data_IF_373315531437
#
_entry.id   IF_373315531437
#
_cell.length_a   1.000
_cell.length_b   1.000
_cell.length_c   1.000
_cell.angle_alpha   90.00
_cell.angle_beta   90.00
_cell.angle_gamma   90.00
#
_symmetry.space_group_name_H-M   'P 1'
#
loop_
_entity.id
_entity.type
_entity.pdbx_description
1 polymer ?
#
# COMPACT_ATOMS: atom_id res chain seq x y z
N UNK A 1 -24.96 -19.12 -1.30
CA UNK A 1 -25.54 -18.18 -1.28
C UNK A 1 -24.34 -16.97 -1.47
N UNK A 2 -24.61 -15.84 -2.45
CA UNK A 2 -23.73 -14.90 -2.19
C UNK A 2 -23.74 -14.19 -0.97
N UNK A 3 -22.80 -14.27 -0.42
CA UNK A 3 -22.31 -13.72 1.12
C UNK A 3 -22.14 -11.93 0.62
N UNK A 4 -23.56 -11.51 1.10
CA UNK A 4 -24.20 -10.20 0.97
C UNK A 4 -22.66 -9.35 2.19
N UNK A 5 -22.09 -8.79 1.19
CA UNK A 5 -21.03 -8.01 1.73
C UNK A 5 -21.48 -7.15 3.71
N UNK A 6 -20.25 -7.02 4.21
CA UNK A 6 -20.51 -6.51 5.54
C UNK A 6 -20.79 -4.95 5.29
N UNK A 7 -21.82 -3.74 5.54
CA UNK A 7 -21.61 -2.55 5.81
C UNK A 7 -20.39 -1.78 6.44
N UNK A 8 -19.73 -0.82 5.63
CA UNK A 8 -18.10 -0.55 6.11
C UNK A 8 -18.05 1.03 6.31
N UNK A 9 -17.21 1.27 6.65
CA UNK A 9 -17.04 2.58 7.15
C UNK A 9 -16.84 3.67 5.48
N UNK A 10 -15.97 3.18 4.72
CA UNK A 10 -15.69 3.46 3.07
C UNK A 10 -17.08 4.00 2.84
N UNK A 11 -18.08 3.35 3.03
CA UNK A 11 -19.68 3.76 2.00
C UNK A 11 -20.28 3.84 3.14
N UNK A 12 -19.66 4.91 4.07
CA UNK A 12 -20.71 5.53 5.27
C UNK A 12 -21.09 7.04 4.92
N UNK A 13 -22.76 7.01 4.83
CA UNK A 13 -23.49 8.27 4.54
C UNK A 13 -23.68 9.27 6.23
N UNK A 14 -23.97 10.44 5.73
CA UNK A 14 -24.28 11.30 6.88
C UNK A 14 -25.70 11.91 6.04
N UNK A 15 -27.07 11.87 6.65
CA UNK A 15 -28.34 12.33 6.64
C UNK A 15 -28.86 13.63 7.52
N UNK A 16 -28.58 14.47 6.65
CA UNK A 16 -29.10 15.60 7.84
C UNK A 16 -31.02 15.50 7.46
N UNK A 17 -31.29 15.30 8.52
CA UNK A 17 -32.76 15.08 8.76
C UNK A 17 -33.58 15.95 9.34
N UNK A 18 -34.40 16.44 8.69
CA UNK A 18 -35.25 17.32 9.57
C UNK A 18 -36.36 16.49 9.97
N UNK A 19 -36.92 16.33 10.97
CA UNK A 19 -37.43 14.93 11.80
C UNK A 19 -38.80 15.91 12.59
N UNK A 20 -39.95 15.50 12.62
CA UNK A 20 -40.78 16.42 12.94
C UNK A 20 -40.90 15.89 15.05
N UNK A 21 -41.11 16.79 15.56
CA UNK A 21 -40.49 16.83 16.78
C UNK A 21 -41.46 16.00 18.05
N UNK A 22 -42.15 14.44 17.32
CA UNK A 22 -42.86 13.78 18.05
C UNK A 22 -42.33 12.22 18.67
N UNK A 23 -42.52 11.70 19.84
CA UNK A 23 -41.66 10.55 20.66
C UNK A 23 -42.37 9.78 19.35
N UNK A 24 -40.73 8.95 19.37
CA UNK A 24 -40.46 7.74 18.40
C UNK A 24 -40.23 8.07 17.34
N UNK A 25 -40.09 9.22 16.36
CA UNK A 25 -39.76 9.41 15.21
C UNK A 25 -38.46 9.59 14.94
N UNK A 26 -37.44 9.50 15.71
CA UNK A 26 -36.43 9.12 15.62
C UNK A 26 -36.34 7.54 15.54
N UNK A 27 -36.77 7.05 16.47
CA UNK A 27 -37.09 5.60 15.92
C UNK A 27 -37.22 4.59 15.22
N UNK A 28 -38.69 5.24 14.03
CA UNK A 28 -39.26 4.94 12.87
C UNK A 28 -37.70 5.42 12.17
N UNK A 29 -36.69 6.29 12.18
CA UNK A 29 -35.28 6.71 11.24
C UNK A 29 -34.35 5.45 11.34
N UNK A 30 -34.15 5.38 12.53
CA UNK A 30 -33.09 4.17 13.00
C UNK A 30 -33.85 2.65 12.59
N UNK A 31 -35.02 2.76 12.52
CA UNK A 31 -35.45 1.03 12.59
C UNK A 31 -35.57 0.93 10.68
N UNK A 32 -35.88 2.03 9.91
CA UNK A 32 -35.93 1.75 8.98
C UNK A 32 -34.59 1.44 7.74
N UNK A 33 -33.11 2.49 8.62
CA UNK A 33 -31.86 1.79 8.35
C UNK A 33 -31.49 0.53 8.56
N UNK A 34 -32.11 0.15 9.87
CA UNK A 34 -31.57 -1.43 10.23
C UNK A 34 -32.75 -1.91 9.33
N UNK A 35 -33.75 -1.74 8.77
CA UNK A 35 -34.80 -2.80 7.84
C UNK A 35 -34.11 -2.80 6.62
N UNK A 36 -33.81 -1.63 6.07
CA UNK A 36 -32.93 -1.71 5.08
C UNK A 36 -31.31 -2.31 4.70
N UNK A 37 -30.57 -2.67 6.32
CA UNK A 37 -29.77 -3.54 6.11
C UNK A 37 -28.21 -2.70 6.31
N UNK A 38 -28.60 -1.23 6.45
CA UNK A 38 -27.24 -0.36 7.25
C UNK A 38 -26.97 -0.86 8.28
N UNK A 39 -25.80 -0.61 8.60
CA UNK A 39 -25.78 0.21 10.43
C UNK A 39 -25.44 0.99 11.01
N UNK A 40 -25.72 1.25 12.06
CA UNK A 40 -25.77 2.78 12.28
C UNK A 40 -24.68 3.71 13.30
N UNK A 41 -24.62 4.60 12.84
CA UNK A 41 -23.60 5.15 12.82
C UNK A 41 -23.93 6.41 14.49
N UNK A 42 -23.01 7.54 14.32
CA UNK A 42 -23.15 8.98 15.21
C UNK A 42 -24.86 9.44 15.22
N UNK A 43 -25.51 9.87 15.72
CA UNK A 43 -26.82 10.53 15.72
C UNK A 43 -26.92 11.51 16.88
N UNK A 44 -26.61 12.69 15.92
CA UNK A 44 -26.16 13.79 16.60
C UNK A 44 -27.45 15.23 16.13
N UNK A 45 -27.82 15.93 17.27
CA UNK A 45 -28.79 16.99 17.44
C UNK A 45 -27.91 18.25 16.90
N UNK A 46 -28.04 19.21 15.25
CA UNK A 46 -28.11 19.72 14.81
C UNK A 46 -28.93 20.99 14.85
N UNK A 47 -30.36 20.71 15.42
CA UNK A 47 -30.91 22.10 15.31
C UNK A 47 -32.31 21.83 15.91
N UNK A 48 -33.06 23.22 16.19
CA UNK A 48 -34.08 22.76 16.04
C UNK A 48 -35.19 23.83 15.62
N UNK A 49 -36.58 23.15 14.69
CA UNK A 49 -37.27 24.14 13.92
C UNK A 49 -38.38 24.11 14.75
N UNK A 50 -39.50 24.77 14.21
CA UNK A 50 -40.82 25.37 14.66
C UNK A 50 -41.70 24.11 14.51
N UNK A 51 -41.95 22.97 15.65
CA UNK A 51 -42.27 21.65 15.58
C UNK A 51 -41.37 20.63 14.93
N UNK A 52 -40.38 20.91 14.14
CA UNK A 52 -39.66 20.15 14.00
C UNK A 52 -37.65 19.88 14.79
N UNK A 53 -37.22 19.18 14.34
CA UNK A 53 -35.88 18.37 15.04
C UNK A 53 -34.58 18.27 14.21
N UNK A 54 -33.87 18.57 13.65
CA UNK A 54 -32.36 18.69 12.94
C UNK A 54 -31.70 17.49 13.36
N UNK A 55 -31.66 16.23 12.77
CA UNK A 55 -30.55 15.65 13.36
C UNK A 55 -29.42 15.22 12.05
N UNK A 56 -28.13 14.91 12.15
CA UNK A 56 -27.27 14.03 11.61
C UNK A 56 -27.36 12.95 11.95
N UNK A 57 -27.61 11.35 10.80
CA UNK A 57 -27.77 11.01 11.31
C UNK A 57 -26.65 9.83 10.16
N UNK A 58 -25.87 9.31 11.06
CA UNK A 58 -24.65 8.36 10.08
C UNK A 58 -25.34 6.62 9.64
N UNK A 59 -25.27 6.76 8.95
CA UNK A 59 -25.27 5.20 8.25
C UNK A 59 -24.29 4.20 7.38
N UNK A 60 -23.53 3.94 7.87
CA UNK A 60 -22.48 2.38 7.05
C UNK A 60 -24.06 1.62 6.02
N UNK A 61 -22.76 1.80 5.09
CA UNK A 61 -23.87 0.60 3.74
C UNK A 61 -22.91 -0.14 3.62
N UNK A 62 -22.92 -0.75 2.11
CA UNK A 62 -22.26 -2.06 1.76
C UNK A 62 -21.47 -1.46 0.69
N UNK A 63 -21.94 -0.93 -0.40
CA UNK A 63 -21.32 -0.11 -1.45
C UNK A 63 -22.93 0.98 -1.72
N UNK A 64 -22.56 1.83 -3.24
CA UNK A 64 -23.21 2.61 -3.37
C UNK A 64 -24.68 2.64 -3.19
N UNK A 65 -25.00 2.02 -4.23
CA UNK A 65 -26.38 1.38 -4.34
C UNK A 65 -27.08 1.06 -3.20
N UNK A 66 -26.49 0.39 -2.53
CA UNK A 66 -27.33 -0.07 -0.81
C UNK A 66 -27.37 1.20 0.03
N UNK A 67 -26.37 2.08 0.00
CA UNK A 67 -26.62 3.72 0.86
C UNK A 67 -27.69 4.37 -0.01
N UNK A 68 -27.70 4.58 -0.88
CA UNK A 68 -29.02 5.04 -1.86
C UNK A 68 -30.53 3.76 -1.43
N UNK A 69 -30.66 2.87 -1.31
CA UNK A 69 -31.54 2.11 -0.51
C UNK A 69 -32.21 2.76 0.47
N UNK A 70 -31.00 2.74 1.76
CA UNK A 70 -31.03 3.54 3.07
C UNK A 70 -31.49 4.51 2.81
N UNK A 71 -31.13 5.72 2.05
CA UNK A 71 -31.47 7.07 2.02
C UNK A 71 -33.11 7.33 1.39
N UNK A 72 -33.63 6.30 0.30
CA UNK A 72 -34.64 5.98 -0.03
C UNK A 72 -35.73 5.51 1.17
N UNK A 73 -35.21 4.91 1.93
CA UNK A 73 -36.09 4.14 2.78
C UNK A 73 -36.44 5.61 4.51
N UNK A 74 -35.26 5.70 4.60
CA UNK A 74 -35.95 6.98 5.15
C UNK A 74 -36.34 8.10 4.86
N UNK A 75 -36.54 8.58 3.38
CA UNK A 75 -36.91 9.43 2.77
C UNK A 75 -38.56 8.87 3.25
N UNK A 76 -38.68 7.91 2.99
CA UNK A 76 -40.28 7.53 2.65
C UNK A 76 -41.15 7.52 4.14
N UNK A 77 -40.61 7.97 4.89
CA UNK A 77 -40.80 8.23 6.33
C UNK A 77 -41.70 9.57 6.40
N UNK A 78 -43.10 9.09 6.53
CA UNK A 78 -43.93 10.63 6.84
C UNK A 78 -43.71 11.05 8.30
N UNK A 79 -43.26 12.52 8.10
CA UNK A 79 -43.10 13.69 8.62
C UNK A 79 -41.22 13.53 9.00
N UNK A 80 -40.48 12.83 7.89
CA UNK A 80 -39.54 12.90 7.88
C UNK A 80 -38.96 13.70 6.42
N UNK A 81 -37.89 14.88 6.31
CA UNK A 81 -37.47 15.16 5.39
C UNK A 81 -36.01 15.42 5.38
N UNK A 82 -35.50 14.48 4.43
CA UNK A 82 -33.57 14.94 4.11
C UNK A 82 -33.43 15.91 3.77
N UNK A 83 -32.47 16.62 3.99
CA UNK A 83 -32.32 18.04 3.78
C UNK A 83 -31.17 17.53 2.88
N UNK A 84 -30.33 17.03 3.38
CA UNK A 84 -28.87 16.90 2.59
C UNK A 84 -28.21 15.40 2.74
N UNK A 85 -27.45 14.41 1.71
CA UNK A 85 -26.90 13.62 2.48
C UNK A 85 -25.32 13.91 2.00
N UNK A 86 -24.57 13.92 3.02
CA UNK A 86 -23.01 13.75 2.43
C UNK A 86 -22.55 12.42 2.41
N UNK A 87 -21.61 11.98 1.79
CA UNK A 87 -20.63 10.51 1.34
C UNK A 87 -19.37 11.17 1.90
N UNK A 88 -19.27 10.14 3.31
CA UNK A 88 -17.88 10.51 4.38
C UNK A 88 -16.59 10.53 3.54
N UNK A 89 -16.33 10.25 2.50
CA UNK A 89 -15.50 9.63 2.46
C UNK A 89 -14.90 10.56 0.94
N UNK A 90 -15.76 11.40 -0.09
CA UNK A 90 -15.86 12.62 -0.65
C UNK A 90 -15.83 13.62 0.35
N UNK A 91 -16.52 13.98 1.71
CA UNK A 91 -16.05 14.83 2.82
C UNK A 91 -14.55 14.58 2.72
N UNK A 92 -14.07 13.74 3.57
CA UNK A 92 -12.67 13.93 3.33
C UNK A 92 -11.87 13.96 2.67
N UNK A 93 -11.88 14.31 1.15
CA UNK A 93 -11.66 14.76 -0.11
C UNK A 93 -11.78 16.27 -0.32
N UNK A 94 -12.45 16.85 0.43
CA UNK A 94 -12.57 18.21 0.26
C UNK A 94 -11.69 19.23 0.57
N UNK A 95 -11.06 19.60 -0.47
CA UNK A 95 -9.80 20.49 -0.77
C UNK A 95 -8.51 19.30 -0.56
N UNK A 96 -8.33 17.96 -0.70
CA UNK A 96 -7.25 17.39 -0.68
C UNK A 96 -6.70 17.14 0.52
N UNK A 97 -6.16 15.73 1.00
CA UNK A 97 -5.64 15.46 2.19
C UNK A 97 -4.13 15.93 2.77
N UNK A 98 -3.42 16.64 2.19
CA UNK A 98 -2.40 17.24 2.66
C UNK A 98 -2.56 18.78 2.05
N UNK A 99 -1.10 19.25 3.36
CA UNK A 99 -0.58 20.85 3.41
C UNK A 99 0.51 21.09 3.70
N UNK A 100 0.89 22.41 3.48
CA UNK A 100 2.29 22.67 3.38
C UNK A 100 2.00 23.39 4.90
N UNK A 101 3.39 23.16 6.05
CA UNK A 101 2.83 24.19 6.41
C UNK A 101 4.49 24.32 6.87
N UNK A 102 5.13 25.67 7.57
CA UNK A 102 6.36 26.36 7.86
C UNK A 102 6.98 25.47 8.30
N UNK A 103 8.32 25.51 8.62
CA UNK A 103 8.98 24.70 10.41
C UNK A 103 8.98 25.98 10.77
N UNK A 104 9.47 26.78 10.71
CA UNK A 104 10.03 28.14 11.00
C UNK A 104 8.73 29.26 11.43
N UNK A 105 8.34 29.69 11.65
CA UNK A 105 7.24 31.08 11.51
C UNK A 105 7.78 31.91 11.05
N UNK A 106 7.50 32.44 9.94
CA UNK A 106 7.60 33.89 10.08
C UNK A 106 6.95 34.91 10.35
N UNK A 107 6.70 35.42 11.40
CA UNK A 107 6.50 36.77 12.45
C UNK A 107 6.84 37.88 12.04
N UNK A 108 7.98 38.62 11.95
CA UNK A 108 8.66 39.79 11.81
C UNK A 108 9.60 39.99 10.69
N UNK A 109 10.08 41.13 10.75
CA UNK A 109 10.91 41.34 9.28
C UNK A 109 12.01 40.92 9.61
N UNK A 110 12.73 40.47 10.50
CA UNK A 110 14.33 40.01 10.64
C UNK A 110 13.86 38.73 10.31
N UNK A 111 12.70 37.68 10.55
CA UNK A 111 12.47 36.18 10.46
C UNK A 111 12.35 36.27 8.42
N UNK A 112 11.90 37.72 8.05
CA UNK A 112 11.39 37.51 6.52
C UNK A 112 12.95 37.49 6.20
N UNK A 113 13.73 38.46 6.40
CA UNK A 113 15.31 38.80 5.99
C UNK A 113 16.15 37.43 6.27
N UNK A 114 15.79 36.52 7.19
CA UNK A 114 17.00 35.42 7.46
C UNK A 114 16.00 34.40 6.60
N UNK A 115 14.87 34.14 6.26
CA UNK A 115 14.12 32.97 5.59
C UNK A 115 13.67 33.38 4.37
N UNK A 116 14.18 34.44 3.53
CA UNK A 116 14.19 34.98 2.22
C UNK A 116 15.38 36.31 2.23
N UNK A 117 14.85 36.94 1.32
CA UNK A 117 15.73 38.03 0.64
C UNK A 117 15.90 39.07 2.53
N UNK A 118 17.17 39.70 2.42
CA UNK A 118 18.60 39.23 1.49
C UNK A 118 19.44 37.68 2.43
N UNK A 119 18.76 37.31 3.06
CA UNK A 119 19.54 36.09 3.43
C UNK A 119 19.54 35.14 3.15
N UNK A 120 18.65 34.48 2.56
CA UNK A 120 18.68 33.01 1.58
C UNK A 120 19.70 33.16 0.62
N UNK A 121 20.76 34.20 0.25
CA UNK A 121 21.30 34.38 -0.64
C UNK A 121 22.23 33.68 -0.37
N UNK A 122 23.11 33.62 1.23
CA UNK A 122 24.05 33.04 1.55
C UNK A 122 24.26 31.56 1.54
N UNK A 123 22.92 30.84 2.05
CA UNK A 123 22.41 29.45 1.82
C UNK A 123 22.34 29.09 0.23
N UNK A 124 22.16 29.66 -0.54
CA UNK A 124 21.91 29.34 -1.94
C UNK A 124 23.91 29.22 -2.39
N UNK A 125 24.65 30.54 -2.25
CA UNK A 125 26.03 30.91 -2.59
C UNK A 125 26.69 29.26 -1.75
N UNK A 126 25.97 29.05 -0.62
CA UNK A 126 26.92 27.87 0.29
C UNK A 126 26.73 26.80 -0.42
N UNK A 127 25.14 26.28 -1.32
CA UNK A 127 25.29 25.24 -1.51
C UNK A 127 25.79 25.44 -3.25
N UNK A 128 25.92 25.99 -3.84
CA UNK A 128 26.62 26.49 -5.20
C UNK A 128 27.57 25.88 -5.15
N UNK A 129 28.47 26.32 -3.92
CA UNK A 129 29.92 26.26 -3.61
C UNK A 129 30.07 24.35 -3.37
N UNK A 130 29.13 24.03 -2.88
CA UNK A 130 29.33 22.64 -2.40
C UNK A 130 27.58 21.91 -2.54
N UNK A 131 27.68 21.36 -3.53
CA UNK A 131 25.87 20.97 -4.15
C UNK A 131 25.38 19.84 -2.38
N UNK A 132 26.42 19.09 -1.97
CA UNK A 132 25.97 18.01 -0.71
C UNK A 132 25.67 19.24 0.56
N UNK A 133 25.63 20.25 0.33
CA UNK A 133 24.75 21.11 1.52
C UNK A 133 23.21 21.08 1.16
N UNK A 134 23.05 21.06 0.26
CA UNK A 134 21.35 20.94 -0.15
C UNK A 134 20.65 20.15 0.58
N UNK A 135 21.11 18.47 1.00
CA UNK A 135 20.97 17.64 1.88
C UNK A 135 20.96 18.20 3.22
N UNK A 136 21.31 19.43 3.62
CA UNK A 136 21.70 19.87 5.29
C UNK A 136 20.57 21.01 5.24
N UNK A 137 20.60 22.05 4.19
CA UNK A 137 20.16 22.89 4.02
C UNK A 137 18.92 23.55 3.36
N UNK A 138 17.96 22.19 2.94
CA UNK A 138 17.33 22.37 2.49
C UNK A 138 16.18 20.99 2.42
N UNK A 139 15.06 21.04 2.83
CA UNK A 139 13.96 20.22 2.33
C UNK A 139 14.40 18.81 1.72
N UNK A 140 15.67 18.98 0.87
CA UNK A 140 15.81 17.89 0.10
C UNK A 140 16.26 16.52 1.10
N UNK A 141 16.81 16.76 2.65
CA UNK A 141 17.18 15.87 3.64
C UNK A 141 15.86 14.75 3.88
N UNK A 142 14.63 15.56 4.08
CA UNK A 142 13.57 14.54 4.38
C UNK A 142 12.29 14.50 3.30
N UNK A 143 12.70 14.57 2.14
CA UNK A 143 11.38 14.75 0.98
C UNK A 143 11.92 13.74 -0.45
N UNK A 144 10.37 13.40 0.04
CA UNK A 144 10.37 12.08 -1.38
C UNK A 144 9.01 12.13 -2.51
N UNK A 145 9.67 12.13 -3.44
CA UNK A 145 8.56 12.41 -4.56
C UNK A 145 7.39 10.81 -4.54
N UNK A 146 6.20 11.61 -4.85
CA UNK A 146 5.47 10.08 -5.22
C UNK A 146 5.26 10.38 -6.52
N UNK A 147 5.57 9.37 -7.46
CA UNK A 147 5.47 9.65 -9.08
C UNK A 147 4.78 8.79 -9.54
N UNK A 148 3.42 9.57 -9.99
CA UNK A 148 2.86 8.06 -10.79
C UNK A 148 1.97 8.70 -12.21
N UNK A 149 1.74 8.32 -13.25
CA UNK A 149 1.29 8.47 -14.42
C UNK A 149 -0.23 8.16 -14.52
N UNK A 150 -0.53 7.21 -13.32
CA UNK A 150 -1.89 6.88 -13.17
C UNK A 150 -2.67 5.96 -14.21
N UNK A 151 -1.42 5.37 -14.84
CA UNK A 151 -1.86 3.58 -15.58
C UNK A 151 -2.31 2.51 -14.89
N UNK A 152 -2.02 2.24 -13.63
CA UNK A 152 -2.15 1.46 -12.93
C UNK A 152 -3.10 1.41 -11.44
N UNK A 153 -3.86 2.77 -11.27
CA UNK A 153 -4.23 2.73 -10.01
C UNK A 153 -5.15 1.81 -9.52
N UNK A 154 -4.70 1.25 -8.31
CA UNK A 154 -5.28 0.22 -7.29
C UNK A 154 -5.64 -0.73 -8.56
N UNK A 155 -7.00 -1.31 -8.37
CA UNK A 155 -7.55 -2.63 -9.60
C UNK A 155 -8.19 -1.58 -10.62
N UNK A 156 -8.48 -0.14 -10.55
CA UNK A 156 -9.05 0.35 -11.43
C UNK A 156 -8.12 0.95 -12.99
N UNK A 157 -6.88 0.29 -12.83
CA UNK A 157 -6.55 0.38 -14.20
C UNK A 157 -5.97 1.78 -14.90
N UNK A 158 -6.33 2.23 -16.02
CA UNK A 158 -5.35 3.67 -16.68
C UNK A 158 -6.45 4.46 -16.55
N UNK A 159 -6.81 5.16 -15.49
CA UNK A 159 -7.24 6.28 -15.24
C UNK A 159 -7.16 7.49 -15.36
N UNK A 160 -5.96 7.84 -15.98
CA UNK A 160 -5.05 8.68 -16.03
C UNK A 160 -4.53 9.68 -14.73
N UNK A 161 -3.87 10.74 -15.25
CA UNK A 161 -3.13 11.61 -13.91
C UNK A 161 -4.02 11.87 -12.46
N UNK A 162 -4.54 12.67 -13.11
CA UNK A 162 -5.60 13.93 -12.51
C UNK A 162 -6.86 12.80 -11.28
N UNK A 163 -7.07 11.62 -11.77
CA UNK A 163 -7.68 10.49 -10.89
C UNK A 163 -7.32 9.91 -10.15
N UNK A 164 -5.66 9.48 -10.37
CA UNK A 164 -5.00 9.09 -9.54
C UNK A 164 -4.27 10.14 -8.23
N UNK A 165 -4.34 11.42 -8.35
CA UNK A 165 -3.98 12.30 -7.40
C UNK A 165 -4.50 12.10 -6.23
N UNK A 166 -5.86 11.43 -5.84
CA UNK A 166 -6.65 11.36 -4.29
C UNK A 166 -5.46 9.95 -3.88
N UNK A 167 -5.06 9.00 -4.81
CA UNK A 167 -4.34 7.84 -4.46
C UNK A 167 -2.66 8.58 -4.06
N UNK A 168 -2.19 8.67 -4.55
CA UNK A 168 -1.19 9.89 -4.61
C UNK A 168 -0.69 10.59 -3.30
N UNK A 169 -1.90 11.83 -2.87
CA UNK A 169 -1.70 12.32 -1.52
C UNK A 169 -2.06 11.31 -0.78
N UNK A 170 -2.83 10.39 -0.64
CA UNK A 170 -3.06 8.95 0.43
C UNK A 170 -1.41 8.81 0.95
N UNK A 171 -0.81 8.52 -0.14
CA UNK A 171 0.49 7.82 0.20
C UNK A 171 1.33 8.55 0.67
N UNK A 172 0.85 10.38 -0.05
CA UNK A 172 2.22 11.12 0.56
C UNK A 172 1.93 11.19 2.30
N UNK A 173 0.79 11.46 2.36
CA UNK A 173 0.08 11.33 4.08
C UNK A 173 0.71 10.49 5.07
N UNK A 174 0.64 8.84 4.49
CA UNK A 174 0.92 7.99 5.45
C UNK A 174 2.51 7.74 5.11
N UNK A 175 3.14 8.00 4.31
CA UNK A 175 4.77 8.80 4.68
C UNK A 175 4.60 9.66 5.53
N UNK A 176 4.05 10.25 5.84
CA UNK A 176 4.46 11.83 6.85
C UNK A 176 3.67 10.81 8.32
N UNK A 177 2.83 10.34 8.39
CA UNK A 177 2.11 9.44 9.38
C UNK A 177 2.98 8.67 10.07
N UNK A 178 3.53 7.26 9.35
CA UNK A 178 4.48 6.54 9.53
C UNK A 178 5.86 6.57 9.43
N UNK A 179 6.43 7.49 8.75
CA UNK A 179 8.31 7.94 8.54
C UNK A 179 8.26 8.76 9.32
N UNK A 180 7.37 10.10 9.18
CA UNK A 180 7.81 11.53 9.68
C UNK A 180 8.26 12.20 8.11
N UNK A 181 7.92 11.59 7.24
CA UNK A 181 8.69 11.80 5.87
C UNK A 181 7.95 12.82 5.54
N UNK A 182 8.41 14.13 4.82
CA UNK A 182 7.91 14.88 4.04
C UNK A 182 7.87 14.47 2.30
N UNK A 183 6.82 14.23 1.64
CA UNK A 183 6.42 13.47 0.32
C UNK A 183 5.42 14.50 -0.36
N UNK A 184 5.38 14.46 -1.39
CA UNK A 184 4.81 15.26 -2.36
C UNK A 184 4.36 14.32 -3.19
N UNK A 185 3.20 14.41 -4.05
CA UNK A 185 2.33 13.91 -4.80
C UNK A 185 2.90 14.31 -6.41
N UNK A 186 3.09 13.89 -7.45
CA UNK A 186 3.37 14.09 -8.95
C UNK A 186 2.92 13.42 -9.79
N UNK A 187 1.78 13.21 -10.32
CA UNK A 187 1.26 12.31 -11.45
C UNK A 187 1.50 13.26 -12.67
N UNK A 188 1.93 12.68 -13.68
CA UNK A 188 2.24 13.18 -14.69
C UNK A 188 1.70 12.90 -16.13
N UNK A 189 1.44 13.62 -17.31
CA UNK A 189 0.53 13.19 -17.96
C UNK A 189 1.74 13.18 -19.05
N UNK A 190 2.16 11.57 -18.76
CA UNK A 190 2.32 11.17 -19.99
C UNK A 190 2.61 9.65 -19.94
N UNK A 191 2.70 8.92 -20.91
CA UNK A 191 2.96 7.20 -20.79
C UNK A 191 4.24 7.01 -21.39
N UNK A 192 4.88 8.22 -21.69
CA UNK A 192 6.67 7.39 -22.33
C UNK A 192 7.56 7.69 -21.77
N UNK A 193 7.47 5.75 -21.30
CA UNK A 193 8.81 6.23 -20.78
C UNK A 193 10.07 6.44 -20.31
N UNK A 194 10.64 6.80 -21.74
CA UNK A 194 11.54 8.09 -21.76
C UNK A 194 11.75 9.34 -21.23
N UNK A 195 10.25 9.84 -21.78
CA UNK A 195 9.53 11.33 -21.20
C UNK A 195 9.38 11.02 -19.27
N UNK A 196 9.00 10.04 -19.19
CA UNK A 196 8.74 9.94 -17.64
C UNK A 196 10.57 9.79 -16.92
N UNK A 197 11.49 9.09 -17.06
CA UNK A 197 12.76 8.58 -16.49
C UNK A 197 13.00 10.78 -16.64
N UNK A 198 13.49 10.92 -17.76
CA UNK A 198 13.85 12.46 -17.94
C UNK A 198 13.02 13.57 -17.12
N UNK A 199 11.77 13.39 -16.99
CA UNK A 199 11.29 14.50 -15.74
C UNK A 199 11.96 14.09 -14.74
N UNK A 200 11.43 12.50 -14.30
CA UNK A 200 11.74 12.82 -12.61
C UNK A 200 13.32 12.68 -12.31
N UNK A 201 14.32 12.65 -13.38
CA UNK A 201 15.58 12.99 -13.45
C UNK A 201 15.79 14.46 -13.06
N UNK A 202 14.84 15.57 -14.17
CA UNK A 202 14.67 16.72 -13.81
C UNK A 202 14.39 17.26 -12.29
N UNK A 203 13.37 16.30 -11.87
CA UNK A 203 13.34 16.90 -10.47
C UNK A 203 13.96 15.98 -8.93
N UNK A 204 15.02 15.32 -9.46
CA UNK A 204 16.09 14.99 -8.81
C UNK A 204 16.57 15.55 -7.80
N UNK A 205 17.48 17.15 -7.79
CA UNK A 205 17.63 17.83 -7.06
C UNK A 205 16.68 18.50 -5.71
N UNK A 206 15.44 18.40 -6.05
CA UNK A 206 14.71 18.79 -5.03
C UNK A 206 14.33 17.81 -4.04
N UNK A 207 14.79 15.95 -4.06
CA UNK A 207 14.14 15.25 -3.25
C UNK A 207 15.10 14.73 -2.84
N UNK A 208 15.16 13.83 -1.54
CA UNK A 208 16.22 12.81 -0.99
C UNK A 208 15.75 11.44 -1.95
N UNK A 209 14.68 11.26 -2.01
CA UNK A 209 14.14 10.05 -2.61
C UNK A 209 12.90 10.37 -4.00
N UNK A 210 12.70 9.04 -4.63
CA UNK A 210 11.42 9.24 -5.72
C UNK A 210 10.99 7.52 -4.71
N UNK A 211 9.46 7.47 -5.11
CA UNK A 211 8.44 6.65 -5.06
C UNK A 211 7.75 6.66 -6.09
N UNK A 212 7.58 5.13 -6.71
CA UNK A 212 7.06 4.83 -8.10
C UNK A 212 6.02 4.26 -7.46
N UNK A 213 5.17 4.88 -8.17
CA UNK A 213 3.52 4.03 -8.13
C UNK A 213 2.77 3.74 -8.80
N UNK A 214 1.89 3.14 -8.95
CA UNK A 214 0.76 2.89 -10.16
C UNK A 214 0.70 3.34 -11.64
N UNK A 215 2.67 2.86 -11.73
CA UNK A 215 2.71 2.75 -13.58
C UNK A 215 2.38 0.86 -13.94
N UNK A 216 1.94 1.54 -14.94
CA UNK A 216 1.59 -0.17 -15.46
C UNK A 216 2.90 -0.57 -16.04
N UNK A 217 3.00 -2.49 -15.51
CA UNK A 217 3.99 -2.98 -16.41
C UNK A 217 3.62 -3.24 -18.08
N UNK A 218 4.56 -3.45 -18.63
CA UNK A 218 6.13 -4.17 -18.01
C UNK A 218 6.42 -2.30 -18.16
N UNK A 219 5.99 -1.36 -18.68
CA UNK A 219 7.01 0.35 -18.66
C UNK A 219 7.56 -0.05 -17.39
N UNK A 220 6.62 -0.32 -16.04
CA UNK A 220 7.35 0.23 -14.91
C UNK A 220 8.42 -0.22 -14.11
N UNK A 221 9.04 -1.27 -15.34
CA UNK A 221 10.25 -2.10 -15.08
C UNK A 221 11.53 -1.07 -15.77
N UNK A 222 11.35 -1.12 -17.21
CA UNK A 222 12.07 0.11 -17.68
C UNK A 222 12.23 1.37 -16.83
N UNK A 223 11.49 2.12 -16.65
CA UNK A 223 11.15 3.18 -15.79
C UNK A 223 11.93 3.33 -14.51
N UNK A 224 12.17 1.94 -13.96
CA UNK A 224 12.60 2.01 -12.62
C UNK A 224 14.03 1.60 -12.73
N UNK A 225 14.74 0.83 -13.71
CA UNK A 225 15.50 0.44 -13.80
C UNK A 225 16.61 1.39 -14.37
N UNK A 226 15.97 1.94 -15.33
CA UNK A 226 16.98 3.32 -15.97
C UNK A 226 16.91 4.52 -14.25
N UNK A 227 16.07 4.67 -13.72
CA UNK A 227 16.04 5.77 -13.17
C UNK A 227 17.08 5.48 -11.65
N UNK A 228 16.86 3.72 -11.60
CA UNK A 228 18.28 3.55 -10.28
C UNK A 228 19.16 3.62 -10.88
N UNK A 229 19.91 3.19 -12.32
CA UNK A 229 20.90 3.11 -13.07
C UNK A 229 21.43 5.07 -13.37
N UNK A 230 20.68 5.76 -13.58
CA UNK A 230 20.36 7.06 -13.76
C UNK A 230 20.94 8.40 -12.80
N UNK A 231 20.42 7.73 -11.27
CA UNK A 231 20.20 9.03 -10.12
C UNK A 231 21.33 8.16 -9.08
N UNK A 232 21.34 9.37 -7.94
CA UNK A 232 22.41 9.55 -7.26
C UNK A 232 21.13 9.27 -5.83
N UNK A 233 20.03 9.13 -5.79
CA UNK A 233 19.28 9.32 -4.55
C UNK A 233 18.37 7.68 -4.86
N UNK A 234 17.85 7.49 -3.68
CA UNK A 234 17.00 6.08 -3.62
C UNK A 234 15.50 6.36 -4.64
N UNK A 235 15.58 5.25 -5.50
CA UNK A 235 14.23 5.21 -6.44
C UNK A 235 13.36 3.68 -5.84
N UNK A 236 12.38 3.61 -5.58
CA UNK A 236 11.63 2.63 -5.06
C UNK A 236 10.23 2.07 -5.67
N UNK A 237 9.93 1.20 -6.22
CA UNK A 237 8.42 1.15 -6.69
C UNK A 237 7.61 0.18 -5.77
N UNK A 238 6.56 0.87 -5.10
CA UNK A 238 6.09 0.23 -3.71
C UNK A 238 5.57 -1.13 -4.38
N UNK A 239 4.52 -1.10 -5.81
CA UNK A 239 3.37 -2.19 -6.10
C UNK A 239 4.38 -3.18 -5.90
N UNK A 240 5.55 -2.94 -6.51
CA UNK A 240 6.89 -3.93 -6.50
C UNK A 240 7.39 -4.41 -5.80
N UNK A 241 8.52 -3.52 -4.92
CA UNK A 241 8.89 -4.17 -3.90
C UNK A 241 8.70 -4.13 -1.88
N UNK A 242 7.53 -3.13 -2.05
CA UNK A 242 6.65 -2.64 -1.55
C UNK A 242 6.05 -3.85 -0.77
N UNK A 243 5.29 -4.90 -2.14
CA UNK A 243 4.61 -6.10 -1.75
C UNK A 243 5.33 -6.89 -1.47
N UNK A 244 6.71 -7.08 -2.44
CA UNK A 244 7.83 -8.18 -2.24
C UNK A 244 7.90 -7.90 -0.76
N UNK A 245 8.28 -7.54 -0.17
CA UNK A 245 9.00 -6.96 1.27
C UNK A 245 7.79 -7.40 2.28
N UNK A 246 6.60 -7.10 2.35
CA UNK A 246 5.39 -7.52 2.84
C UNK A 246 5.21 -8.94 2.83
N UNK A 247 5.00 -9.35 1.45
CA UNK A 247 4.87 -11.28 1.57
C UNK A 247 5.97 -11.65 2.13
N UNK A 248 7.31 -11.68 1.95
CA UNK A 248 8.27 -12.29 2.41
C UNK A 248 8.15 -11.79 4.00
N UNK A 249 8.16 -10.89 4.77
CA UNK A 249 7.40 -10.52 5.91
C UNK A 249 6.91 -11.74 6.70
N UNK A 250 5.50 -11.63 6.00
CA UNK A 250 4.84 -12.67 6.11
C UNK A 250 4.91 -14.11 6.45
N UNK A 251 5.70 -14.54 5.14
CA UNK A 251 6.08 -15.58 4.48
C UNK A 251 6.67 -16.46 5.96
N UNK A 252 7.97 -15.36 6.06
CA UNK A 252 8.92 -15.52 7.22
C UNK A 252 8.31 -16.19 8.41
N UNK A 253 6.93 -15.52 9.32
CA UNK A 253 6.18 -15.78 10.21
C UNK A 253 5.35 -16.89 10.18
N UNK A 254 5.03 -17.28 8.49
CA UNK A 254 3.71 -18.29 8.42
C UNK A 254 4.86 -19.61 8.47
N UNK A 255 6.04 -19.45 8.27
CA UNK A 255 7.25 -20.35 8.08
C UNK A 255 7.26 -21.41 8.91
N UNK A 256 7.58 -20.63 9.96
CA UNK A 256 7.63 -21.01 12.10
C UNK A 256 6.57 -21.27 12.38
N UNK A 257 5.00 -21.39 11.86
CA UNK A 257 3.82 -21.90 12.54
C UNK A 257 3.97 -23.31 11.69
N UNK A 258 4.44 -23.47 10.52
CA UNK A 258 3.82 -24.25 9.71
C UNK A 258 5.02 -25.70 9.68
N UNK A 259 6.55 -24.94 10.53
CA UNK A 259 7.72 -25.90 10.43
C UNK A 259 8.40 -26.26 9.19
N UNK A 260 7.74 -25.35 8.04
CA UNK A 260 8.68 -25.70 6.94
C UNK A 260 10.04 -25.27 6.85
N UNK A 261 10.55 -25.18 5.92
CA UNK A 261 11.92 -24.87 5.03
C UNK A 261 11.20 -24.44 3.72
N UNK A 262 11.92 -22.92 4.09
CA UNK A 262 11.14 -22.19 2.17
C UNK A 262 12.20 -22.98 1.08
N UNK A 263 13.30 -23.63 1.06
CA UNK A 263 13.83 -24.02 0.08
C UNK A 263 13.11 -25.81 -0.38
N UNK A 264 12.74 -25.93 0.22
CA UNK A 264 11.84 -27.59 -0.04
C UNK A 264 10.33 -26.84 -0.65
N UNK A 265 9.79 -25.70 -0.25
CA UNK A 265 8.36 -25.31 -0.66
C UNK A 265 8.17 -25.24 -2.49
N UNK A 266 6.96 -25.95 -2.81
CA UNK A 266 6.82 -25.40 -3.82
C UNK A 266 5.62 -24.07 -3.99
N UNK A 267 6.12 -23.11 -4.49
CA UNK A 267 5.26 -22.16 -4.61
C UNK A 267 4.45 -21.62 -5.96
N UNK A 268 3.18 -21.70 -5.82
CA UNK A 268 2.19 -20.92 -7.06
C UNK A 268 1.83 -19.30 -6.73
N UNK A 269 2.41 -18.90 -7.93
CA UNK A 269 2.31 -17.75 -7.76
C UNK A 269 1.45 -16.82 -8.93
N UNK A 270 -0.12 -16.65 -9.29
CA UNK A 270 -1.12 -16.31 -9.68
C UNK A 270 -0.97 -14.80 -10.30
N UNK A 271 -0.45 -14.50 -11.28
CA UNK A 271 0.24 -12.98 -11.70
C UNK A 271 1.42 -12.52 -11.84
N UNK A 272 2.07 -12.77 -13.06
CA UNK A 272 3.39 -12.41 -13.16
C UNK A 272 3.51 -11.11 -13.81
N UNK A 273 3.16 -9.93 -13.06
CA UNK A 273 2.96 -8.70 -13.43
C UNK A 273 4.19 -8.12 -12.59
N UNK A 274 4.40 -7.09 -12.42
CA UNK A 274 5.01 -6.06 -11.80
C UNK A 274 5.17 -6.66 -10.17
N UNK A 275 4.16 -6.74 -9.66
CA UNK A 275 4.47 -7.35 -8.28
C UNK A 275 4.42 -8.62 -8.01
N UNK A 276 3.81 -9.56 -8.75
CA UNK A 276 4.43 -10.67 -8.79
C UNK A 276 6.13 -11.53 -9.31
N UNK A 277 6.51 -10.76 -10.27
CA UNK A 277 8.10 -11.01 -10.52
C UNK A 277 8.95 -10.37 -9.24
N UNK A 278 8.25 -9.57 -8.48
CA UNK A 278 8.89 -8.87 -7.72
C UNK A 278 9.25 -9.47 -6.03
N UNK A 279 8.14 -10.42 -6.25
CA UNK A 279 7.89 -11.48 -4.90
C UNK A 279 8.45 -12.36 -5.29
N UNK A 280 8.70 -13.51 -6.28
CA UNK A 280 9.45 -13.96 -6.43
C UNK A 280 11.04 -14.20 -6.83
N UNK A 281 11.30 -12.69 -7.16
CA UNK A 281 12.60 -12.38 -6.93
C UNK A 281 12.92 -12.39 -5.57
N UNK A 282 12.43 -11.68 -4.42
CA UNK A 282 12.75 -11.86 -3.32
C UNK A 282 12.50 -12.76 -2.18
N UNK A 283 11.68 -14.01 -2.45
CA UNK A 283 11.35 -15.10 -2.00
C UNK A 283 12.29 -15.73 -2.45
N UNK A 284 12.94 -15.84 -4.09
CA UNK A 284 14.15 -16.24 -4.08
C UNK A 284 15.17 -16.17 -3.56
N UNK A 285 15.95 -14.95 -2.81
CA UNK A 285 16.78 -14.52 -2.66
C UNK A 285 16.42 -14.86 -1.18
N UNK A 286 15.22 -15.27 -0.67
CA UNK A 286 15.48 -15.33 0.88
C UNK A 286 15.67 -16.94 0.84
N UNK A 287 15.44 -17.70 -0.27
CA UNK A 287 16.41 -19.44 -0.57
C UNK A 287 15.01 -20.20 -1.11
N UNK A 288 14.08 -19.56 -1.53
CA UNK A 288 13.37 -20.62 -1.93
C UNK A 288 13.88 -20.80 -3.72
N UNK A 289 13.47 -22.21 -4.02
CA UNK A 289 13.86 -23.20 -5.30
C UNK A 289 13.27 -23.66 -6.12
N UNK A 290 11.96 -23.60 -5.57
CA UNK A 290 10.00 -24.06 -6.69
C UNK A 290 9.26 -23.64 -6.37
N UNK A 291 9.60 -21.74 -7.44
CA UNK A 291 8.21 -21.25 -7.91
C UNK A 291 7.77 -21.22 -9.21
N UNK A 292 6.39 -21.33 -9.55
CA UNK A 292 5.87 -21.40 -10.94
C UNK A 292 4.93 -20.22 -10.73
N UNK A 293 5.24 -19.59 -11.77
CA UNK A 293 3.72 -18.21 -12.24
C UNK A 293 3.09 -18.63 -13.19
N UNK A 294 1.79 -18.39 -12.77
CA UNK A 294 0.70 -18.52 -13.90
C UNK A 294 0.41 -17.35 -13.72
N UNK A 295 0.03 -16.98 -15.52
CA UNK A 295 -0.60 -16.29 -16.29
C UNK A 295 -1.82 -16.46 -16.67
N UNK A 296 -2.50 -15.42 -17.14
CA UNK A 296 -4.00 -15.47 -18.24
C UNK A 296 -4.05 -16.83 -19.41
N UNK A 297 -2.94 -17.20 -19.82
CA UNK A 297 -2.65 -18.55 -20.48
C UNK A 297 -2.01 -19.91 -19.74
N UNK A 298 -1.71 -19.47 -18.56
CA UNK A 298 -1.12 -20.70 -17.59
C UNK A 298 0.36 -20.32 -17.20
N UNK A 299 0.76 -21.94 -16.56
CA UNK A 299 2.17 -21.68 -16.33
C UNK A 299 3.23 -20.65 -17.06
N UNK A 300 4.33 -20.10 -16.82
CA UNK A 300 5.52 -19.55 -16.91
C UNK A 300 6.51 -20.46 -16.96
N UNK A 301 7.18 -20.85 -18.11
CA UNK A 301 7.69 -22.09 -18.41
C UNK A 301 8.98 -21.68 -19.70
N UNK A 302 10.27 -22.30 -19.68
CA UNK A 302 10.91 -22.30 -20.76
C UNK A 302 10.87 -23.03 -22.20
N UNK A 303 10.71 -22.10 -22.97
CA UNK A 303 10.18 -22.16 -24.04
C UNK A 303 8.83 -21.84 -24.51
N UNK A 304 8.09 -21.91 -24.02
CA UNK A 304 6.63 -20.98 -23.93
C UNK A 304 7.08 -19.56 -24.67
N UNK A 305 5.65 -19.95 -25.78
CA UNK A 305 5.85 -18.97 -26.98
C UNK A 305 4.53 -17.82 -26.63
N UNK A 306 3.64 -18.16 -25.76
CA UNK A 306 2.41 -17.68 -25.99
C UNK A 306 2.48 -16.52 -25.18
N UNK A 307 1.95 -15.39 -25.35
CA UNK A 307 1.82 -13.88 -24.17
C UNK A 307 3.19 -13.83 -23.46
N UNK A 308 4.59 -13.46 -23.88
CA UNK A 308 5.44 -13.57 -23.19
C UNK A 308 6.07 -12.35 -23.73
N UNK A 309 6.88 -11.68 -22.82
CA UNK A 309 7.81 -10.46 -23.07
C UNK A 309 8.45 -11.16 -22.37
N UNK A 310 9.87 -9.80 -21.97
CA UNK A 310 11.77 -9.32 -21.95
C UNK A 310 10.99 -10.05 -20.14
N UNK A 311 10.50 -9.49 -19.24
CA UNK A 311 10.34 -10.04 -18.00
C UNK A 311 9.80 -11.50 -17.85
N UNK A 312 8.91 -11.98 -18.95
CA UNK A 312 8.38 -13.40 -18.66
C UNK A 312 9.72 -14.50 -19.48
N UNK A 313 10.47 -13.74 -19.93
CA UNK A 313 11.51 -14.74 -20.18
C UNK A 313 12.24 -14.93 -19.50
N UNK A 314 12.89 -13.85 -18.67
CA UNK A 314 13.66 -14.08 -17.55
C UNK A 314 13.11 -15.17 -16.30
N UNK A 315 11.69 -14.72 -16.19
CA UNK A 315 10.91 -15.58 -15.08
C UNK A 315 10.89 -16.77 -15.00
N UNK A 316 10.62 -17.56 -16.76
CA UNK A 316 10.63 -18.49 -17.01
C UNK A 316 12.32 -19.34 -17.01
N UNK A 317 13.39 -18.26 -17.14
CA UNK A 317 14.63 -18.92 -17.35
C UNK A 317 14.85 -19.50 -15.69
N UNK A 318 14.55 -18.42 -14.54
CA UNK A 318 15.35 -18.47 -13.58
C UNK A 318 13.95 -18.94 -12.05
N UNK A 319 12.90 -19.71 -12.93
CA UNK A 319 11.68 -20.33 -12.37
C UNK A 319 11.70 -21.35 -12.48
N UNK A 320 10.50 -22.41 -11.98
CA UNK A 320 9.51 -23.56 -12.58
C UNK A 320 10.82 -24.40 -13.19
N UNK A 321 11.54 -24.94 -12.11
CA UNK A 321 12.91 -25.67 -12.46
C UNK A 321 12.01 -27.19 -13.32
N UNK A 322 11.13 -27.69 -12.79
CA UNK A 322 10.67 -28.89 -13.06
C UNK A 322 10.15 -28.50 -14.70
N UNK A 323 9.82 -27.59 -15.09
CA UNK A 323 8.93 -27.37 -15.95
C UNK A 323 7.62 -27.53 -16.49
N UNK A 324 6.70 -27.25 -14.85
CA UNK A 324 5.21 -27.45 -14.97
C UNK A 324 4.26 -26.93 -15.93
N UNK A 325 3.36 -27.06 -16.39
CA UNK A 325 2.88 -26.39 -17.81
C UNK A 325 1.45 -27.06 -17.40
N UNK A 326 0.51 -25.89 -17.67
CA UNK A 326 -0.98 -26.24 -17.51
C UNK A 326 -1.57 -24.96 -17.14
N UNK A 327 -2.91 -25.04 -16.07
CA UNK A 327 -3.37 -24.30 -15.75
C UNK A 327 -3.08 -23.94 -14.41
N UNK A 328 -3.50 -22.95 -13.78
CA UNK A 328 -3.43 -22.36 -12.18
C UNK A 328 -3.87 -24.01 -11.54
N UNK A 329 -5.12 -24.43 -11.38
CA UNK A 329 -5.84 -25.43 -10.97
C UNK A 329 -4.96 -26.95 -10.79
N UNK A 330 -3.94 -26.98 -12.45
CA UNK A 330 -3.31 -28.10 -13.05
C UNK A 330 -2.23 -28.15 -11.53
N UNK A 331 -1.14 -26.78 -11.90
CA UNK A 331 -0.24 -26.59 -11.00
C UNK A 331 0.25 -26.42 -9.56
N UNK A 332 -1.08 -26.00 -8.74
CA UNK A 332 -1.36 -26.04 -7.58
C UNK A 332 -1.15 -26.99 -6.72
N UNK A 333 -1.60 -28.03 -7.55
CA UNK A 333 -1.70 -29.89 -6.80
C UNK A 333 0.08 -29.58 -5.87
N UNK A 334 -0.43 -30.19 -4.90
CA UNK A 334 1.31 -30.37 -3.97
C UNK A 334 1.74 -28.88 -3.48
N UNK A 335 0.79 -27.37 -4.06
CA UNK A 335 1.64 -26.50 -3.67
C UNK A 335 1.74 -25.91 -2.11
N UNK A 336 2.68 -25.40 -1.74
CA UNK A 336 2.89 -24.88 0.22
C UNK A 336 2.42 -23.83 0.26
N UNK A 337 2.53 -23.18 -0.44
CA UNK A 337 1.83 -21.56 -0.79
C UNK A 337 1.48 -21.24 -1.73
N UNK A 338 0.15 -20.90 -1.86
CA UNK A 338 -0.62 -20.14 -2.98
C UNK A 338 0.01 -18.53 -2.91
N UNK A 339 0.44 -18.14 -3.69
CA UNK A 339 0.63 -16.25 -4.00
C UNK A 339 -0.42 -15.66 -4.32
N UNK A 340 -1.68 -14.85 -4.55
CA UNK A 340 -2.55 -14.38 -5.24
C UNK A 340 -1.86 -12.94 -6.09
N UNK A 341 -2.02 -12.45 -6.79
CA UNK A 341 -1.15 -11.16 -7.01
C UNK A 341 -1.93 -10.69 -8.28
N UNK A 342 -3.11 -11.11 -8.99
CA UNK A 342 -4.20 -10.80 -10.33
C UNK A 342 -5.24 -10.24 -9.68
N UNK A 343 -6.48 -10.92 -9.94
CA UNK A 343 -7.83 -10.74 -9.99
C UNK A 343 -8.40 -11.40 -9.15
N UNK A 344 -9.92 -11.44 -8.79
CA UNK A 344 -10.94 -12.56 -8.00
C UNK A 344 -11.17 -13.70 -8.74
N UNK A 345 -11.58 -14.76 -7.94
CA UNK A 345 -12.09 -16.23 -8.30
C UNK A 345 -10.44 -16.94 -8.75
N UNK A 346 -9.88 -16.88 -9.13
CA UNK A 346 -8.91 -17.60 -9.58
C UNK A 346 -8.57 -19.14 -9.12
N UNK A 347 -9.09 -19.14 -7.84
CA UNK A 347 -8.84 -20.49 -7.21
C UNK A 347 -10.26 -20.95 -6.47
N UNK A 348 -10.46 -22.36 -6.64
CA UNK A 348 -11.48 -22.87 -5.75
C UNK A 348 -11.23 -23.59 -4.50
N UNK A 349 -12.06 -24.16 -3.87
CA UNK A 349 -11.90 -25.02 -2.85
C UNK A 349 -11.54 -26.33 -3.19
N UNK A 350 -11.53 -27.10 -4.32
CA UNK A 350 -11.09 -27.84 -4.64
C UNK A 350 -9.87 -27.62 -5.21
N UNK A 351 -9.12 -26.69 -5.85
CA UNK A 351 -7.48 -26.59 -5.46
C UNK A 351 -7.11 -26.59 -4.04
N UNK A 352 -7.83 -26.07 -3.25
CA UNK A 352 -7.19 -25.88 -2.19
C UNK A 352 -7.10 -27.08 -1.78
N UNK A 353 -7.92 -27.94 -1.63
CA UNK A 353 -7.91 -29.16 -1.60
C UNK A 353 -6.83 -30.45 -2.24
N UNK A 354 -6.20 -29.87 -3.04
CA UNK A 354 -4.93 -30.26 -3.49
C UNK A 354 -3.89 -30.23 -3.66
N UNK A 355 -3.72 -28.82 -2.39
CA UNK A 355 -2.50 -28.45 -2.08
C UNK A 355 -1.53 -29.28 -1.06
N UNK A 356 -0.44 -28.76 -0.97
CA UNK A 356 0.00 -29.93 0.21
C UNK A 356 -0.51 -29.99 1.90
N UNK A 357 0.20 -29.88 2.36
CA UNK A 357 -0.34 -30.23 4.20
C UNK A 357 0.02 -29.11 4.37
N UNK A 358 -1.22 -28.44 5.72
CA UNK A 358 -0.64 -27.15 6.21
C UNK A 358 -0.82 -26.15 5.24
N UNK A 359 -1.25 -26.21 4.14
CA UNK A 359 -1.13 -25.02 3.24
C UNK A 359 -1.60 -23.30 3.42
N UNK A 360 -0.35 -22.62 3.29
CA UNK A 360 -0.44 -21.14 3.41
C UNK A 360 -0.92 -20.40 2.30
N UNK A 361 -1.95 -19.83 2.24
CA UNK A 361 -2.72 -19.04 1.07
C UNK A 361 -2.74 -17.35 1.31
N UNK A 362 -1.94 -16.97 0.45
CA UNK A 362 -2.16 -15.37 0.79
C UNK A 362 -2.86 -14.73 -0.98
N UNK A 363 -4.13 -14.56 -0.69
CA UNK A 363 -4.80 -13.90 -1.67
C UNK A 363 -4.95 -12.20 -1.56
N UNK A 364 -4.02 -11.59 -2.38
CA UNK A 364 -3.75 -10.24 -2.87
C UNK A 364 -4.69 -9.17 -3.12
N UNK A 365 -5.23 -10.00 -4.53
CA UNK A 365 -6.13 -9.14 -4.76
C UNK A 365 -7.37 -8.14 -4.05
N UNK A 366 -7.48 -6.61 -4.90
CA UNK A 366 -8.26 -5.60 -4.21
C UNK A 366 -8.97 -5.33 -5.45
N UNK A 367 -10.44 -4.76 -5.17
CA UNK A 367 -11.13 -5.76 -3.47
C UNK A 367 -11.41 -6.90 -3.09
N UNK A 368 -11.83 -7.41 -4.58
CA UNK A 368 -12.37 -8.69 -4.27
C UNK A 368 -11.05 -9.97 -4.31
N UNK A 369 -10.60 -10.67 -3.37
CA UNK A 369 -9.57 -11.65 -3.36
C UNK A 369 -9.49 -12.84 -4.25
N UNK A 370 -8.50 -13.25 -5.17
CA UNK A 370 -8.37 -14.60 -5.50
C UNK A 370 -9.73 -15.63 -5.04
N UNK A 371 -9.69 -15.59 -3.99
CA UNK A 371 -10.93 -16.68 -2.94
C UNK A 371 -11.09 -15.93 -1.91
N UNK A 372 -12.07 -15.64 -1.30
CA UNK A 372 -12.88 -15.26 -0.34
C UNK A 372 -12.29 -16.12 1.38
N UNK A 373 -12.11 -15.31 1.59
CA UNK A 373 -11.59 -16.07 3.23
C UNK A 373 -12.52 -16.87 4.21
N UNK A 374 -13.36 -16.76 3.89
CA UNK A 374 -14.46 -17.78 4.27
C UNK A 374 -14.92 -18.67 3.57
N UNK A 375 -14.20 -19.37 2.48
CA UNK A 375 -14.27 -20.08 1.78
C UNK A 375 -13.30 -21.05 1.74
N UNK A 376 -12.15 -20.07 2.00
CA UNK A 376 -10.98 -20.73 2.03
C UNK A 376 -10.59 -21.40 3.93
N UNK A 377 -10.48 -20.77 4.69
CA UNK A 377 -10.70 -21.12 5.95
C UNK A 377 -10.44 -22.37 6.65
N UNK A 378 -11.40 -23.09 6.19
CA UNK A 378 -11.42 -24.52 6.55
C UNK A 378 -10.51 -25.31 6.02
N UNK A 379 -9.52 -25.09 4.80
CA UNK A 379 -9.22 -25.79 4.12
C UNK A 379 -7.48 -25.19 4.12
N UNK A 380 -7.30 -24.14 5.07
CA UNK A 380 -5.70 -23.63 4.86
C UNK A 380 -5.76 -23.67 6.21
N UNK A 381 -4.58 -23.61 6.69
CA UNK A 381 -3.29 -23.14 8.05
C UNK A 381 -3.10 -22.04 7.93
N UNK A 382 -3.15 -21.26 7.12
CA UNK A 382 -2.99 -19.70 7.09
C UNK A 382 -3.21 -19.14 5.87
N UNK A 383 -4.41 -18.02 6.17
CA UNK A 383 -4.71 -17.07 5.31
C UNK A 383 -4.40 -15.75 5.19
N UNK A 384 -4.10 -15.23 4.24
CA UNK A 384 -3.76 -13.66 4.06
C UNK A 384 -4.48 -12.74 2.86
N UNK A 385 -4.72 -11.37 3.31
CA UNK A 385 -5.31 -11.00 2.01
C UNK A 385 -4.83 -9.40 2.32
N UNK A 386 -5.10 -9.00 0.98
CA UNK A 386 -4.72 -6.87 1.05
C UNK A 386 -5.67 -6.22 1.86
N UNK A 387 -7.17 -7.13 2.23
CA UNK A 387 -8.09 -6.36 2.82
C UNK A 387 -7.81 -6.10 4.50
N UNK A 388 -8.23 -4.93 4.91
CA UNK A 388 -8.17 -4.49 6.23
C UNK A 388 -8.90 -5.14 7.33
N UNK A 389 -9.97 -5.59 6.77
CA UNK A 389 -11.81 -6.12 7.50
C UNK A 389 -11.22 -7.46 7.95
N UNK A 390 -9.86 -8.38 7.32
CA UNK A 390 -9.83 -9.78 7.70
C UNK A 390 -8.16 -9.82 8.61
N UNK A 391 -8.15 -11.11 8.90
CA UNK A 391 -6.54 -11.39 9.98
C UNK A 391 -5.54 -11.74 9.00
N UNK A 392 -4.36 -10.82 9.15
CA UNK A 392 -3.09 -10.97 8.42
C UNK A 392 -3.06 -10.34 6.83
N UNK A 393 -4.13 -9.04 7.42
CA UNK A 393 -3.92 -8.20 6.31
C UNK A 393 -2.28 -7.45 6.08
N UNK A 394 -2.17 -8.41 4.47
CA UNK A 394 -0.65 -7.84 4.06
C UNK A 394 -0.72 -6.69 3.40
N UNK A 395 0.01 -5.77 3.87
CA UNK A 395 -0.12 -4.16 3.24
C UNK A 395 1.22 -3.37 3.23
N UNK A 396 1.53 -2.86 2.19
CA UNK A 396 2.72 -2.14 1.62
C UNK A 396 3.16 -1.27 2.38
N UNK A 397 1.95 -0.21 3.29
CA UNK A 397 2.20 0.81 4.72
C UNK A 397 3.09 0.06 5.67
N UNK A 398 3.67 -1.57 5.37
CA UNK A 398 4.38 -1.57 6.72
C UNK A 398 5.62 -1.19 6.37
N UNK A 399 6.12 -1.62 4.97
CA UNK A 399 7.31 -0.87 4.15
C UNK A 399 7.89 0.15 4.24
N UNK A 400 6.99 0.63 2.83
CA UNK A 400 7.38 2.20 1.81
C UNK A 400 8.06 3.30 3.61
N UNK A 401 7.13 3.33 4.22
CA UNK A 401 7.70 4.28 5.43
C UNK A 401 8.99 3.91 6.29
N UNK A 402 9.15 3.17 6.47
CA UNK A 402 10.71 2.94 7.03
C UNK A 402 11.24 2.49 6.57
N UNK A 403 11.53 1.89 5.20
CA UNK A 403 11.94 1.72 4.06
C UNK A 403 13.19 3.08 3.69
N UNK A 404 12.19 4.02 3.67
CA UNK A 404 12.59 6.04 2.80
C UNK A 404 13.14 6.13 3.93
N UNK A 405 12.42 6.00 5.35
CA UNK A 405 13.29 6.66 6.98
C UNK A 405 14.70 6.04 6.76
N UNK A 406 14.86 5.08 6.25
CA UNK A 406 15.82 4.45 7.09
C UNK A 406 17.25 4.85 5.72
N UNK A 407 16.81 4.88 4.56
CA UNK A 407 17.11 5.16 3.44
C UNK A 407 17.76 6.70 3.41
N UNK A 408 17.02 7.60 3.57
CA UNK A 408 17.44 9.14 3.93
C UNK A 408 17.90 9.01 5.21
N UNK A 409 17.81 8.56 5.99
CA UNK A 409 18.90 8.80 7.74
C UNK A 409 20.09 8.72 7.02
N UNK A 410 20.60 7.04 6.21
CA UNK A 410 21.54 7.28 5.82
C UNK A 410 22.39 7.85 4.88
N UNK A 411 21.21 8.87 3.90
CA UNK A 411 21.63 9.03 2.80
C UNK A 411 22.35 8.41 1.41
N UNK A 412 21.42 6.75 1.94
CA UNK A 412 21.82 5.81 0.66
C UNK A 412 21.65 6.44 -0.57
N UNK A 413 22.42 5.99 -1.44
CA UNK A 413 22.49 6.21 -3.08
C UNK A 413 21.53 5.41 -4.39
N UNK A 414 20.80 4.30 -2.86
CA UNK A 414 19.85 3.68 -3.48
C UNK A 414 19.30 2.44 -3.02
N UNK A 415 18.00 1.75 -3.38
CA UNK A 415 17.54 0.98 -2.04
C UNK A 415 17.77 -0.77 -2.57
N UNK A 416 19.01 -1.05 -2.18
CA UNK A 416 19.49 -2.87 -2.77
C UNK A 416 18.72 -3.70 -2.19
N UNK A 417 19.29 -5.37 -2.54
CA UNK A 417 18.24 -6.25 -2.22
C UNK A 417 18.66 -6.68 -0.56
N UNK A 418 19.49 -6.14 -0.09
CA UNK A 418 20.15 -6.29 1.33
C UNK A 418 19.27 -5.68 1.55
N UNK A 419 19.04 -4.26 1.59
CA UNK A 419 18.05 -3.22 2.34
C UNK A 419 16.51 -3.72 2.29
N UNK A 420 15.59 -4.74 1.29
CA UNK A 420 14.77 -4.74 1.28
C UNK A 420 14.70 -6.46 2.31
N UNK A 421 15.64 -7.11 1.99
CA UNK A 421 15.49 -8.49 2.88
C UNK A 421 15.55 -8.13 4.44
N UNK A 422 16.73 -6.92 4.98
CA UNK A 422 16.08 -6.55 5.88
C UNK A 422 14.91 -5.66 6.69
N UNK A 423 14.69 -5.08 5.73
CA UNK A 423 12.94 -4.75 5.54
C UNK A 423 12.60 -6.34 6.06
N UNK A 424 11.98 -6.83 5.32
CA UNK A 424 10.90 -7.78 5.47
C UNK A 424 11.37 -8.63 7.19
N UNK A 425 12.72 -9.11 7.29
CA UNK A 425 13.07 -9.49 8.94
C UNK A 425 13.04 -8.73 9.52
N UNK A 426 12.80 -6.98 9.28
CA UNK A 426 12.56 -6.09 10.45
C UNK A 426 10.97 -6.71 10.65
N UNK A 427 9.79 -6.43 9.82
CA UNK A 427 8.25 -6.40 9.88
C UNK A 427 8.07 -7.57 10.19
N UNK A 428 8.76 -8.58 9.73
CA UNK A 428 8.29 -9.85 10.56
C UNK A 428 8.80 -10.45 12.08
N UNK A 429 10.15 -9.71 12.37
CA UNK A 429 9.98 -9.32 13.62
C UNK A 429 9.59 -8.84 14.59
N UNK A 430 8.54 -7.97 14.23
CA UNK A 430 7.62 -6.88 15.25
C UNK A 430 6.54 -8.08 15.57
N UNK A 431 6.69 -9.10 15.04
CA UNK A 431 5.37 -9.87 15.63
C UNK A 431 5.86 -10.64 16.59
N UNK A 432 6.08 -10.89 17.98
CA UNK A 432 6.03 -11.40 19.09
C UNK A 432 6.09 -13.17 19.22
N UNK A 433 7.27 -13.98 19.71
CA UNK A 433 6.69 -14.95 19.76
C UNK A 433 5.79 -15.32 20.50
N UNK A 434 5.26 -15.02 21.47
CA UNK A 434 3.52 -15.32 21.97
C UNK A 434 2.56 -15.03 21.15
N UNK A 435 2.59 -13.82 20.45
CA UNK A 435 1.39 -13.06 19.78
C UNK A 435 1.41 -14.16 18.24
N UNK A 436 2.56 -14.67 17.85
CA UNK A 436 2.46 -15.65 16.95
C UNK A 436 1.53 -16.41 16.66
N UNK A 437 0.31 -15.98 15.56
CA UNK A 437 -0.45 -17.13 15.49
C UNK A 437 -0.86 -17.37 14.40
N UNK A 438 -2.01 -18.33 13.57
CA UNK A 438 -2.23 -18.81 12.50
C UNK A 438 -3.04 -17.44 11.89
N UNK A 439 -3.55 -16.11 12.91
CA UNK A 439 -4.34 -15.03 12.78
C UNK A 439 -3.60 -13.91 12.79
N UNK A 440 -2.54 -14.34 13.21
CA UNK A 440 -1.45 -13.14 13.44
C UNK A 440 0.37 -13.73 12.95
N UNK A 441 0.11 -13.58 11.73
CA UNK A 441 1.75 -13.35 11.01
C UNK A 441 2.24 -12.21 10.31
N UNK A 442 1.35 -10.70 10.57
CA UNK A 442 2.20 -9.43 10.26
C UNK A 442 1.80 -8.73 11.26
N UNK A 443 2.73 -8.09 11.43
CA UNK A 443 1.86 -6.70 12.38
C UNK A 443 0.92 -5.52 11.91
N UNK A 444 0.04 -5.68 13.01
CA UNK A 444 -1.06 -4.33 12.11
C UNK A 444 -0.23 -2.87 12.01
N UNK A 445 -1.39 -2.46 10.30
CA UNK A 445 -0.42 -1.35 10.14
C UNK A 445 -0.12 0.44 11.02
N UNK A 446 -0.66 -0.04 11.80
CA UNK A 446 -1.06 0.82 13.61
C UNK A 446 -0.21 0.76 14.49
N UNK A 447 0.89 -0.34 13.76
CA UNK A 447 1.62 -1.00 15.15
C UNK A 447 3.16 0.09 14.76
N UNK A 448 2.88 1.18 15.78
CA UNK A 448 3.94 2.20 15.28
C UNK A 448 5.25 1.91 15.40
N UNK A 449 5.84 0.69 16.13
CA UNK A 449 7.56 -0.09 16.30
C UNK A 449 7.73 -0.27 14.94
N UNK A 450 6.45 -0.65 14.13
CA UNK A 450 7.41 -1.31 12.62
C UNK A 450 8.55 -0.09 11.95
N UNK A 451 7.58 1.02 11.58
CA UNK A 451 8.41 2.10 10.85
C UNK A 451 9.94 2.45 11.37
N UNK A 452 9.59 2.71 12.58
CA UNK A 452 11.80 2.92 13.32
C UNK A 452 12.02 1.44 13.44
N UNK A 453 11.71 0.25 13.39
CA UNK A 453 12.84 -0.69 13.18
C UNK A 453 13.20 -1.30 11.61
N UNK A 454 12.11 -1.20 11.04
CA UNK A 454 12.58 -1.33 9.16
C UNK A 454 13.78 -0.46 9.07
N UNK A 455 13.66 1.54 9.67
CA UNK A 455 14.14 1.58 9.02
C UNK A 455 15.75 1.53 9.88
N UNK A 456 15.56 1.37 11.06
CA UNK A 456 16.94 0.79 11.57
C UNK A 456 17.64 -0.43 10.85
N UNK A 457 17.59 -1.31 10.51
CA UNK A 457 17.68 -2.22 9.63
C UNK A 457 18.13 -1.87 8.54
N UNK A 458 16.95 -1.26 8.02
CA UNK A 458 17.54 -0.99 6.16
C UNK A 458 18.74 0.13 6.04
N UNK A 459 18.65 1.23 7.25
CA UNK A 459 20.21 2.01 7.81
C UNK A 459 20.87 1.35 7.16
N UNK A 460 20.95 0.35 8.65
CA UNK A 460 22.23 -0.53 8.88
C UNK A 460 22.92 -1.43 8.05
N UNK A 461 21.51 -2.61 6.79
CA UNK A 461 21.66 -2.98 5.40
C UNK A 461 22.81 -1.92 4.71
N UNK A 462 22.39 -0.33 4.67
CA UNK A 462 22.87 -0.18 3.42
C UNK A 462 24.32 0.94 4.11
N UNK A 463 24.66 0.65 5.34
CA UNK A 463 26.03 0.96 5.45
C UNK A 463 26.81 -0.16 5.40
N UNK A 464 26.73 -1.50 5.55
CA UNK A 464 26.86 -2.85 5.26
C UNK A 464 27.31 -2.87 3.96
N UNK A 465 26.37 -2.31 3.10
CA UNK A 465 26.66 -2.34 1.75
C UNK A 465 27.02 -1.77 1.33
N UNK A 466 27.39 -0.23 1.98
CA UNK A 466 27.92 0.86 1.26
C UNK A 466 27.77 1.95 0.60
N UNK A 467 26.40 1.52 0.43
CA UNK A 467 25.50 2.57 -0.13
C UNK A 467 24.88 3.93 0.93
N UNK A 468 25.67 3.51 1.91
CA UNK A 468 25.08 4.83 2.52
C UNK A 468 26.50 5.89 2.99
N UNK A 469 25.84 7.37 2.78
CA UNK A 469 26.95 8.57 2.47
C UNK A 469 27.17 9.23 3.76
N UNK A 470 26.19 8.97 4.83
CA UNK A 470 25.85 9.48 6.29
C UNK A 470 27.38 8.48 6.83
N UNK A 471 27.96 9.02 7.82
CA UNK A 471 28.76 8.42 8.30
C UNK A 471 28.41 7.48 9.84
N UNK A 472 28.34 6.55 10.47
CA UNK A 472 27.59 5.93 11.38
C UNK A 472 28.08 5.90 12.71
N UNK A 473 29.20 7.05 13.07
CA UNK A 473 29.44 7.57 14.27
C UNK A 473 28.45 8.72 14.54
N UNK A 474 27.60 9.11 13.67
CA UNK A 474 26.59 10.34 13.59
C UNK A 474 25.14 9.86 13.59
N UNK A 475 24.88 8.28 14.07
CA UNK A 475 23.25 7.94 13.98
C UNK A 475 23.49 7.23 15.69
N UNK A 476 24.38 6.93 16.00
CA UNK A 476 24.49 6.43 17.30
C UNK A 476 24.16 7.51 18.12
N UNK A 477 25.00 8.69 18.22
CA UNK A 477 24.86 9.85 18.90
C UNK A 477 23.44 10.37 18.98
N UNK A 478 22.79 10.65 18.35
CA UNK A 478 21.12 11.59 18.02
C UNK A 478 20.56 10.08 19.00
N UNK A 479 20.73 9.08 19.05
CA UNK A 479 19.39 7.76 19.38
C UNK A 479 19.74 7.45 20.40
N UNK A 480 20.59 8.10 21.37
CA UNK A 480 20.88 7.61 22.88
C UNK A 480 20.62 9.28 24.12
N UNK A 481 19.85 9.77 23.68
CA UNK A 481 19.12 11.20 24.23
C UNK A 481 17.85 10.76 24.47
#
# INVERSE_FOLDING_TARGET
MATTLSPSESYSITMRLEIQNKVGMLGKVTTAIGTAGGDIGAVDLSGHGKGTVTRDVTARARGIDHAQEIINAVKAIPGVKVINVSDRTFLMHLGGKIEVHNKVPVKTRNDLSMAYTPGVARVCMAISRDVKKSFSLTIRRNSVAVVSDGTAVLGLGDIGPEAAMPVMEGKAMLFKEFGGIDAWPICLNTKDPEEIVRIVKALAPTFGGINLEDISAPRCFEIEERLKAEMDIPVFHDDQHGTAVVVLASLLNSLKIVKKRIEDMKIVVAGVGASGVACSKIIMNAGARNIIGVDRVGAIYKGRKQHMNFMKDWYAEHTNPFNEKGKLSDVISGADLFLGLAGPGLITVDDLKKMAKDPIVFAMANPDPEIMPEEAAPYVRIMATGRSDYPNQINNVLCFPGIFRGALDSRATCINEEMKLAAAYAIASCVGKEELSEDYIIPSVFNRKVGPAVAKEVSRAAHRTKVARRTSKTYMEIHLD
#
